data_IF_202944276608
#
_entry.id   IF_202944276608
#
_cell.length_a   1.000
_cell.length_b   1.000
_cell.length_c   1.000
_cell.angle_alpha   90.00
_cell.angle_beta   90.00
_cell.angle_gamma   90.00
#
_symmetry.space_group_name_H-M   'P 1'
#
loop_
_entity.id
_entity.type
_entity.pdbx_description
1 polymer ?
#
# COMPACT_ATOMS: atom_id res chain seq x y z
N UNK A 1 4.76 2.59 -56.42
CA UNK A 1 3.79 2.30 -55.48
C UNK A 1 4.09 1.19 -54.09
N UNK A 2 5.69 0.97 -54.19
CA UNK A 2 5.67 -0.02 -53.18
C UNK A 2 6.45 1.54 -51.65
N UNK A 3 6.94 2.29 -52.37
CA UNK A 3 6.89 3.44 -51.37
C UNK A 3 5.66 3.98 -50.31
N UNK A 4 4.75 4.20 -50.92
CA UNK A 4 3.21 4.70 -50.70
C UNK A 4 3.43 3.59 -49.55
N UNK A 5 3.32 2.19 -49.69
CA UNK A 5 2.68 0.89 -48.96
C UNK A 5 3.87 1.19 -47.27
N UNK A 6 5.16 1.13 -47.88
CA UNK A 6 5.95 1.00 -46.81
C UNK A 6 6.13 2.28 -45.81
N UNK A 7 5.56 3.51 -46.36
CA UNK A 7 5.20 4.46 -45.56
C UNK A 7 4.39 4.24 -44.50
N UNK A 8 2.72 3.85 -45.20
CA UNK A 8 1.82 3.46 -44.34
C UNK A 8 1.70 2.25 -43.44
N UNK A 9 2.35 1.31 -43.79
CA UNK A 9 3.04 0.62 -42.68
C UNK A 9 3.36 1.25 -41.98
N UNK A 10 4.74 1.97 -41.89
CA UNK A 10 5.69 2.70 -40.59
C UNK A 10 4.45 3.74 -39.76
N UNK A 11 3.51 3.85 -40.49
CA UNK A 11 2.86 4.79 -39.30
C UNK A 11 1.42 4.11 -38.80
N UNK A 12 1.32 3.19 -39.65
CA UNK A 12 -0.08 2.12 -38.50
C UNK A 12 0.93 1.21 -37.88
N UNK A 13 2.13 1.19 -37.73
CA UNK A 13 3.07 0.53 -36.71
C UNK A 13 3.46 1.44 -35.98
N UNK A 14 3.66 2.85 -35.94
CA UNK A 14 3.99 3.95 -35.12
C UNK A 14 2.87 4.44 -34.02
N UNK A 15 1.76 4.47 -34.86
CA UNK A 15 -0.01 4.40 -34.03
C UNK A 15 -0.08 3.26 -32.99
N UNK A 16 0.26 2.03 -33.68
CA UNK A 16 -0.18 0.90 -32.50
C UNK A 16 0.48 1.30 -31.36
N UNK A 17 1.57 1.85 -31.79
CA UNK A 17 2.44 1.30 -30.32
C UNK A 17 1.86 2.30 -29.16
N UNK A 18 1.37 3.63 -29.83
CA UNK A 18 0.61 4.61 -28.80
C UNK A 18 -0.55 4.12 -28.00
N UNK A 19 -1.81 3.52 -29.09
CA UNK A 19 -2.68 2.85 -28.71
C UNK A 19 -2.29 1.33 -27.43
N UNK A 20 -1.30 1.12 -27.84
CA UNK A 20 -1.23 -0.13 -26.74
C UNK A 20 -0.52 0.51 -25.53
N UNK A 21 0.53 1.28 -26.04
CA UNK A 21 1.17 1.76 -24.56
C UNK A 21 -0.12 2.53 -23.61
N UNK A 22 -1.38 3.44 -23.81
CA UNK A 22 -2.48 3.91 -23.24
C UNK A 22 -2.56 2.36 -22.16
N UNK A 23 -3.52 1.71 -23.62
CA UNK A 23 -3.88 0.62 -22.70
C UNK A 23 -2.85 0.14 -22.00
N UNK A 24 -1.89 -0.27 -21.64
CA UNK A 24 -0.91 -0.62 -20.66
C UNK A 24 -0.69 0.18 -19.35
N UNK A 25 -0.57 1.04 -19.65
CA UNK A 25 -0.79 2.38 -18.66
C UNK A 25 -1.81 2.24 -17.63
N UNK A 26 -3.06 2.11 -18.98
CA UNK A 26 -4.82 2.32 -17.94
C UNK A 26 -4.61 0.72 -17.16
N UNK A 27 -4.15 -0.27 -17.67
CA UNK A 27 -4.29 -1.52 -16.59
C UNK A 27 -3.15 -1.68 -16.01
N UNK A 28 -1.93 -0.98 -15.65
CA UNK A 28 -0.99 -1.20 -14.61
C UNK A 28 -1.74 0.00 -13.59
N UNK A 29 -2.04 1.37 -13.86
CA UNK A 29 -2.79 2.30 -13.24
C UNK A 29 -3.93 1.60 -12.41
N UNK A 30 -5.07 -0.06 -12.88
CA UNK A 30 -6.40 -0.35 -12.13
C UNK A 30 -5.08 -1.32 -11.12
N UNK A 31 -3.90 -1.97 -11.68
CA UNK A 31 -3.24 -3.28 -11.03
C UNK A 31 -2.34 -2.41 -9.71
N UNK A 32 -2.04 -1.60 -9.76
CA UNK A 32 -1.65 -0.50 -8.92
C UNK A 32 -2.74 -0.13 -7.63
N UNK A 33 -3.52 0.81 -7.79
CA UNK A 33 -4.80 0.68 -7.13
C UNK A 33 -5.02 -0.46 -5.94
N UNK A 34 -5.05 -2.00 -6.89
CA UNK A 34 -5.76 -3.01 -6.38
C UNK A 34 -4.24 -4.02 -5.69
N UNK A 35 -3.23 -3.87 -5.45
CA UNK A 35 -2.40 -4.17 -4.86
C UNK A 35 -1.82 -3.27 -3.53
N UNK A 36 -2.57 -1.61 -4.14
CA UNK A 36 -2.49 -0.78 -2.53
C UNK A 36 -3.58 -1.50 -2.08
N UNK A 37 -4.58 -1.64 -1.94
CA UNK A 37 -5.67 -2.03 -1.29
C UNK A 37 -5.30 -3.63 -0.54
N UNK A 38 -5.11 -4.41 -1.56
CA UNK A 38 -4.65 -5.41 -0.79
C UNK A 38 -3.42 -5.47 0.28
N UNK A 39 -2.47 -4.56 -0.25
CA UNK A 39 -1.20 -4.63 0.55
C UNK A 39 -1.57 -3.76 1.86
N UNK A 40 -3.17 -2.96 2.07
CA UNK A 40 -3.33 -2.03 3.51
C UNK A 40 -4.53 -3.59 3.62
N UNK A 41 -5.21 -4.31 3.63
CA UNK A 41 -5.87 -5.24 3.76
C UNK A 41 -4.98 -6.76 4.58
N UNK A 42 -3.97 -6.73 4.10
CA UNK A 42 -2.89 -7.74 4.92
C UNK A 42 -2.00 -6.82 5.70
N UNK A 43 -1.75 -4.89 5.66
CA UNK A 43 -1.02 -4.55 6.68
C UNK A 43 -2.28 -4.60 8.10
N UNK A 44 -3.21 -4.77 7.82
CA UNK A 44 -4.70 -4.40 8.81
C UNK A 44 -4.47 -6.09 9.41
N UNK A 45 -4.78 -6.81 8.99
CA UNK A 45 -4.58 -8.36 8.82
C UNK A 45 -3.54 -8.87 9.70
N UNK A 46 -2.22 -8.23 9.87
CA UNK A 46 -1.27 -8.24 10.64
C UNK A 46 -1.02 -7.94 11.69
N UNK A 47 -1.58 -6.63 11.75
CA UNK A 47 -2.01 -5.58 13.07
C UNK A 47 -2.92 -6.13 14.09
N UNK A 48 -4.01 -6.70 13.26
CA UNK A 48 -5.65 -7.45 13.57
C UNK A 48 -4.61 -8.62 14.80
N UNK A 49 -4.05 -9.49 14.32
CA UNK A 49 -3.56 -10.93 15.04
C UNK A 49 -2.32 -10.12 15.92
N UNK A 50 -2.09 -9.49 16.01
CA UNK A 50 -0.92 -8.86 17.02
C UNK A 50 -1.56 -8.56 17.81
N UNK A 51 -2.65 -7.65 17.59
CA UNK A 51 -3.38 -7.30 18.79
C UNK A 51 -4.83 -8.09 19.50
N UNK A 52 -4.82 -8.85 18.45
CA UNK A 52 -5.96 -9.61 19.38
C UNK A 52 -5.41 -11.05 20.54
N UNK A 53 -3.98 -10.56 20.43
CA UNK A 53 -3.57 -11.35 22.46
C UNK A 53 -3.80 -10.27 23.10
N UNK A 54 -4.25 -9.23 23.24
CA UNK A 54 -4.42 -7.90 23.81
C UNK A 54 -5.63 -6.99 23.99
N UNK A 55 -6.52 -7.17 24.77
CA UNK A 55 -8.43 -6.82 24.48
C UNK A 55 -8.34 -5.60 25.35
N UNK A 56 -7.35 -4.80 25.80
CA UNK A 56 -7.30 -3.29 26.51
C UNK A 56 -6.40 -2.87 25.52
N UNK A 57 -6.93 -1.22 25.90
CA UNK A 57 -6.49 -0.36 24.99
C UNK A 57 -5.07 0.40 25.70
N UNK A 58 -4.41 0.01 26.65
CA UNK A 58 -3.32 0.25 27.24
C UNK A 58 -2.36 -0.82 26.78
N UNK A 59 -2.71 -2.30 26.71
CA UNK A 59 -2.26 -3.20 26.22
C UNK A 59 -2.00 -3.16 24.34
N UNK A 60 -2.65 -2.43 23.97
CA UNK A 60 -2.50 -2.26 22.45
C UNK A 60 -1.51 -1.27 22.09
N UNK A 61 -1.11 -0.51 22.88
CA UNK A 61 0.00 0.73 23.03
C UNK A 61 1.46 0.55 23.35
N UNK A 62 1.10 -0.45 24.74
CA UNK A 62 2.43 -1.40 24.73
C UNK A 62 2.89 -2.16 24.12
N UNK A 63 2.07 -3.27 23.49
CA UNK A 63 2.68 -4.06 22.75
C UNK A 63 3.15 -3.65 21.42
N UNK A 64 2.70 -2.33 20.96
CA UNK A 64 3.28 -1.30 19.90
C UNK A 64 4.87 -1.27 20.33
N UNK A 65 4.52 -0.34 21.45
CA UNK A 65 5.87 0.07 21.45
C UNK A 65 7.08 -0.91 21.91
N UNK A 66 6.50 -2.29 22.48
CA UNK A 66 7.37 -3.67 22.39
C UNK A 66 7.89 -3.72 20.63
N UNK A 67 7.06 -3.59 19.95
CA UNK A 67 7.38 -4.04 18.85
C UNK A 67 8.49 -2.84 17.88
N UNK A 68 8.40 -1.98 18.74
CA UNK A 68 9.19 -0.76 17.71
C UNK A 68 10.80 -1.10 18.55
N UNK A 69 10.71 -1.05 20.03
CA UNK A 69 11.42 -1.29 20.43
C UNK A 69 12.96 -2.09 19.93
N UNK A 70 11.72 -3.08 19.71
CA UNK A 70 12.69 -4.47 19.65
C UNK A 70 13.14 -4.74 17.95
N UNK A 71 12.37 -3.80 17.37
CA UNK A 71 13.17 -3.48 15.78
C UNK A 71 12.05 -4.57 15.20
N UNK A 72 10.94 -4.92 15.22
CA UNK A 72 10.01 -5.96 14.65
C UNK A 72 9.54 -5.37 13.35
N UNK A 73 10.26 -5.41 12.33
CA UNK A 73 9.38 -4.89 11.14
C UNK A 73 8.65 -5.48 10.13
N UNK A 74 8.31 -6.60 10.57
CA UNK A 74 7.16 -7.57 10.20
C UNK A 74 6.23 -6.71 11.20
N UNK A 75 5.42 -6.02 12.00
CA UNK A 75 4.83 -5.35 12.75
C UNK A 75 4.55 -4.40 12.09
N UNK A 76 6.08 -3.24 12.37
CA UNK A 76 6.29 -1.77 12.09
C UNK A 76 6.12 -1.46 11.08
N UNK A 77 6.32 -1.88 9.66
CA UNK A 77 6.48 -1.57 8.62
C UNK A 77 4.77 -1.79 8.17
N UNK A 78 4.00 -2.81 7.97
CA UNK A 78 2.43 -2.94 8.05
C UNK A 78 1.91 -1.66 8.80
N UNK A 79 2.30 -1.42 10.20
CA UNK A 79 1.74 0.12 10.53
C UNK A 79 1.66 1.30 10.02
N UNK A 80 3.37 1.41 9.43
CA UNK A 80 3.34 2.83 8.67
C UNK A 80 2.91 2.80 7.20
N UNK A 81 2.58 1.63 6.45
CA UNK A 81 1.82 1.52 5.39
C UNK A 81 0.50 2.13 5.94
N UNK A 82 -0.43 1.75 6.96
CA UNK A 82 -1.65 1.90 7.26
C UNK A 82 -1.63 3.77 7.93
N UNK A 83 -0.84 4.34 8.60
CA UNK A 83 -0.62 5.36 8.99
C UNK A 83 -0.04 6.37 7.65
N UNK A 84 0.52 6.07 6.62
CA UNK A 84 0.88 6.73 5.36
C UNK A 84 -0.37 6.51 4.62
N UNK A 85 -0.90 5.65 4.27
CA UNK A 85 -1.52 5.79 3.30
C UNK A 85 -3.29 5.84 3.39
N UNK A 86 -3.81 5.25 4.80
CA UNK A 86 -5.55 4.83 4.92
C UNK A 86 -5.19 4.63 6.76
N UNK A 87 -5.05 5.79 7.52
CA UNK A 87 -5.24 5.56 8.98
C UNK A 87 -6.37 4.93 9.46
N UNK A 88 -7.32 5.54 8.20
CA UNK A 88 -9.22 5.48 8.85
C UNK A 88 -9.68 3.47 8.84
N UNK A 89 -8.62 3.29 8.08
CA UNK A 89 -8.94 1.49 8.37
C UNK A 89 -8.28 0.75 9.30
N UNK A 90 -7.40 1.62 9.99
CA UNK A 90 -6.84 1.33 11.57
C UNK A 90 -7.75 1.75 12.39
N UNK A 91 -8.65 2.41 12.52
CA UNK A 91 -9.82 2.93 13.35
C UNK A 91 -10.59 1.72 13.32
N UNK A 92 -10.75 0.76 12.39
CA UNK A 92 -11.54 -0.34 12.71
C UNK A 92 -11.06 -1.47 13.18
N UNK A 93 -9.90 -1.18 13.82
CA UNK A 93 -9.27 -2.03 15.26
C UNK A 93 -8.67 -1.76 16.36
N UNK A 94 -8.65 -0.44 16.27
CA UNK A 94 -8.63 0.42 17.42
C UNK A 94 -9.01 1.83 17.69
N UNK A 95 -9.27 2.55 18.81
CA UNK A 95 -9.54 3.58 19.22
C UNK A 95 -8.95 4.65 18.26
N UNK A 96 -9.72 5.79 18.17
CA UNK A 96 -9.33 6.88 17.37
C UNK A 96 -7.98 7.37 18.10
N UNK A 97 -7.87 7.64 19.77
CA UNK A 97 -6.82 7.85 20.58
C UNK A 97 -6.19 6.81 20.07
N UNK A 98 -6.15 5.73 20.07
CA UNK A 98 -5.19 5.17 20.28
C UNK A 98 -4.10 4.83 18.36
N UNK A 99 -5.05 5.31 17.75
CA UNK A 99 -4.45 5.43 15.89
C UNK A 99 -3.82 6.51 16.22
N UNK A 100 -3.92 7.43 16.66
CA UNK A 100 -3.08 8.53 16.99
C UNK A 100 -1.58 8.69 17.59
N UNK A 101 -1.77 7.68 18.41
CA UNK A 101 -0.72 7.88 19.49
C UNK A 101 0.07 6.39 18.46
N UNK A 102 -0.29 5.40 17.82
CA UNK A 102 0.15 4.61 17.13
C UNK A 102 1.41 4.95 16.18
N UNK A 103 0.30 6.32 15.36
CA UNK A 103 0.91 6.37 14.09
C UNK A 103 2.03 7.48 14.06
N UNK A 104 2.08 8.27 15.94
CA UNK A 104 2.72 9.15 16.41
C UNK A 104 4.28 8.40 16.21
N UNK A 105 4.22 7.07 16.75
CA UNK A 105 5.00 6.14 17.19
C UNK A 105 5.88 5.41 16.17
N UNK A 106 5.23 5.25 15.04
CA UNK A 106 5.58 4.43 14.36
C UNK A 106 6.50 5.16 13.36
N UNK A 107 7.45 4.90 13.34
CA UNK A 107 8.71 5.67 12.10
C UNK A 107 8.15 6.04 10.88
N UNK A 108 8.68 7.30 10.71
CA UNK A 108 7.71 7.87 9.15
C UNK A 108 8.83 7.20 8.23
N UNK A 109 8.62 6.71 7.29
CA UNK A 109 9.81 6.63 6.18
C UNK A 109 9.39 5.42 5.23
N UNK A 110 9.41 5.71 4.11
CA UNK A 110 9.64 4.68 2.75
C UNK A 110 10.02 3.43 3.09
N UNK A 111 9.40 2.19 3.79
CA UNK A 111 9.95 0.80 3.29
C UNK A 111 9.83 0.96 1.85
N UNK A 112 10.95 0.38 1.12
CA UNK A 112 10.76 0.15 -0.08
C UNK A 112 11.12 -1.65 -0.47
#
# INVERSE_FOLDING_TARGET
>A
MAKGIITTLLLILSLSGWISGTFFYFQAKENDKFLMEKSLDNSLNIISQMLQRNNDDDGVIEQINLSINKGWTAHTGPLTTLCENDRDRLLTIVTKINAEQICNLVPKGKYY
#
